data_IF_963028313236
#
_entry.id   IF_963028313236
#
_cell.length_a   1.000
_cell.length_b   1.000
_cell.length_c   1.000
_cell.angle_alpha   90.00
_cell.angle_beta   90.00
_cell.angle_gamma   90.00
#
_symmetry.space_group_name_H-M   'P 1'
#
loop_
_entity.id
_entity.type
_entity.pdbx_description
1 polymer ?
#
# COMPACT_ATOMS: atom_id res chain seq x y z
N UNK A 1 0.15 0.16 -15.35
CA UNK A 1 0.02 0.19 -13.92
C UNK A 1 -1.03 1.18 -14.14
N UNK A 2 -2.19 1.33 -13.39
CA UNK A 2 -3.13 2.42 -12.76
C UNK A 2 -3.40 2.30 -11.50
N UNK A 3 -3.17 3.77 -10.86
CA UNK A 3 -3.41 3.80 -9.43
C UNK A 3 -4.72 4.69 -9.16
N UNK A 4 -5.90 4.45 -9.01
CA UNK A 4 -7.02 4.60 -8.07
C UNK A 4 -7.11 4.76 -7.03
N UNK A 5 -8.25 6.23 -6.48
CA UNK A 5 -9.02 6.15 -5.53
C UNK A 5 -10.43 5.81 -5.75
N UNK A 6 -10.70 4.54 -4.82
CA UNK A 6 -12.22 3.98 -4.70
C UNK A 6 -12.87 4.50 -3.28
N UNK A 7 -13.67 5.22 -2.95
CA UNK A 7 -14.64 4.89 -1.63
C UNK A 7 -15.28 4.12 -1.82
N UNK A 8 -15.54 3.71 -0.78
CA UNK A 8 -16.41 2.63 -0.31
C UNK A 8 -15.97 1.09 0.13
N UNK A 9 -16.46 -0.02 0.53
CA UNK A 9 -16.41 -0.69 1.72
C UNK A 9 -15.65 -1.89 0.48
N UNK A 10 -14.35 -1.93 1.21
CA UNK A 10 -13.10 -3.04 0.46
C UNK A 10 -13.91 -4.37 0.23
N UNK A 11 -14.90 -4.67 1.17
CA UNK A 11 -15.41 -6.26 0.84
C UNK A 11 -16.08 -6.72 -0.41
N UNK A 12 -16.29 -5.29 -1.04
CA UNK A 12 -17.48 -5.67 -1.93
C UNK A 12 -16.79 -5.48 -3.80
N UNK A 13 -15.49 -5.26 -3.60
CA UNK A 13 -14.67 -4.86 -4.66
C UNK A 13 -14.41 -5.78 -5.35
N UNK A 14 -14.78 -6.78 -6.63
CA UNK A 14 -14.45 -7.91 -7.13
C UNK A 14 -12.95 -7.23 -8.14
N UNK A 15 -11.61 -7.31 -7.31
CA UNK A 15 -10.47 -7.51 -7.71
C UNK A 15 -9.82 -8.58 -7.39
N UNK A 16 -8.52 -9.11 -8.32
CA UNK A 16 -7.89 -10.29 -7.39
C UNK A 16 -7.49 -10.76 -6.11
N UNK A 17 -6.76 -9.15 -5.49
CA UNK A 17 -6.72 -9.36 -4.07
C UNK A 17 -7.46 -8.00 -3.31
N UNK A 18 -7.44 -8.27 -2.57
CA UNK A 18 -7.62 -7.09 -0.85
C UNK A 18 -6.73 -7.46 -0.17
N UNK A 19 -6.27 -6.37 0.47
CA UNK A 19 -5.43 -5.99 1.25
C UNK A 19 -6.12 -5.88 2.85
N UNK A 20 -5.97 -6.80 3.95
CA UNK A 20 -6.58 -6.62 5.31
C UNK A 20 -5.33 -6.02 6.10
N UNK A 21 -5.89 -4.99 6.90
CA UNK A 21 -4.67 -4.32 7.86
C UNK A 21 -4.85 -4.91 9.18
N UNK A 22 -4.49 -5.98 9.20
CA UNK A 22 -4.79 -7.03 10.84
C UNK A 22 -3.78 -6.65 11.63
N UNK A 23 -3.95 -7.48 12.64
CA UNK A 23 -2.92 -7.50 13.60
C UNK A 23 -1.54 -8.99 13.60
N UNK A 24 -0.96 -9.00 14.56
CA UNK A 24 0.26 -10.18 14.48
C UNK A 24 -0.70 -11.01 14.57
N UNK A 25 -1.85 -11.56 15.28
CA UNK A 25 -2.45 -12.89 15.44
C UNK A 25 -2.85 -13.79 14.44
N UNK A 26 -3.08 -12.60 13.17
CA UNK A 26 -3.75 -12.59 11.41
C UNK A 26 -5.46 -13.37 12.10
N UNK A 27 -5.84 -13.22 13.30
CA UNK A 27 -7.33 -14.31 13.93
C UNK A 27 -8.60 -13.22 14.05
N UNK A 28 -8.68 -12.45 13.59
CA UNK A 28 -9.85 -11.15 13.12
C UNK A 28 -9.33 -9.95 14.10
N UNK A 29 -10.13 -9.29 14.09
CA UNK A 29 -10.47 -8.49 15.03
C UNK A 29 -11.23 -7.21 14.58
N UNK A 30 -10.71 -5.95 14.70
CA UNK A 30 -11.51 -4.74 14.39
C UNK A 30 -11.63 -4.31 13.13
N UNK A 31 -12.63 -3.19 12.98
CA UNK A 31 -12.22 -1.97 11.95
C UNK A 31 -12.47 -3.07 10.64
N UNK A 32 -11.38 -2.43 9.68
CA UNK A 32 -11.63 -3.47 8.40
C UNK A 32 -11.22 -5.02 8.22
N UNK A 33 -10.17 -5.34 9.30
CA UNK A 33 -10.33 -6.65 9.42
C UNK A 33 -11.30 -7.49 9.74
N UNK A 34 -12.21 -7.03 11.04
CA UNK A 34 -13.43 -7.60 11.22
C UNK A 34 -14.31 -7.21 10.15
N UNK A 35 -14.44 -6.75 9.24
CA UNK A 35 -15.30 -6.39 8.28
C UNK A 35 -15.07 -7.45 7.02
N UNK A 36 -13.70 -7.66 6.70
CA UNK A 36 -12.82 -8.55 5.97
C UNK A 36 -13.66 -10.35 6.59
N UNK A 37 -13.33 -10.39 7.46
CA UNK A 37 -13.74 -11.64 8.24
C UNK A 37 -15.40 -11.56 8.58
N UNK A 38 -15.89 -11.19 8.64
CA UNK A 38 -17.28 -10.90 8.48
C UNK A 38 -18.06 -11.49 7.01
N UNK A 39 -17.22 -10.53 6.21
CA UNK A 39 -17.96 -11.06 4.44
C UNK A 39 -17.57 -12.21 4.26
N UNK A 40 -16.05 -12.57 4.40
CA UNK A 40 -15.04 -13.82 3.69
C UNK A 40 -16.31 -14.60 5.04
N UNK A 41 -16.63 -15.04 5.91
CA UNK A 41 -17.39 -16.29 6.74
C UNK A 41 -16.19 -16.86 7.27
N UNK A 42 -16.15 -17.73 8.25
CA UNK A 42 -15.49 -18.77 9.60
C UNK A 42 -14.79 -19.42 8.27
N UNK A 43 -14.78 -19.78 6.96
CA UNK A 43 -13.32 -20.33 6.83
C UNK A 43 -12.13 -19.37 6.58
N UNK A 44 -12.27 -18.36 6.24
CA UNK A 44 -10.77 -17.35 6.33
C UNK A 44 -9.98 -17.05 8.15
N UNK A 45 -11.25 -17.43 9.04
CA UNK A 45 -10.18 -17.51 9.96
C UNK A 45 -10.10 -18.91 10.18
N UNK A 46 -10.26 -20.01 10.04
CA UNK A 46 -9.95 -21.56 9.96
C UNK A 46 -8.55 -21.52 9.41
N UNK A 47 -8.36 -20.84 7.88
CA UNK A 47 -7.25 -21.03 7.03
C UNK A 47 -6.20 -19.91 8.35
N UNK A 48 -6.50 -18.92 8.26
CA UNK A 48 -5.61 -17.96 9.16
C UNK A 48 -4.66 -19.29 10.30
N UNK A 49 -6.18 -19.75 10.99
CA UNK A 49 -5.24 -20.45 12.13
C UNK A 49 -4.22 -21.49 11.75
N UNK A 50 -4.31 -22.10 10.89
CA UNK A 50 -3.17 -22.92 9.58
C UNK A 50 -2.07 -22.53 9.65
N UNK A 51 -2.10 -20.62 9.44
CA UNK A 51 -0.77 -20.33 9.30
C UNK A 51 0.52 -20.35 10.16
N UNK A 52 1.48 -20.90 10.03
CA UNK A 52 2.61 -20.60 11.18
C UNK A 52 2.78 -19.84 11.91
N UNK A 53 2.50 -20.42 13.53
CA UNK A 53 3.06 -19.06 13.83
C UNK A 53 4.26 -18.93 13.81
N UNK A 54 5.59 -18.03 13.64
CA UNK A 54 6.89 -17.82 14.07
C UNK A 54 7.35 -17.58 15.26
N UNK A 55 6.85 -17.27 15.80
CA UNK A 55 6.69 -16.86 17.69
C UNK A 55 5.33 -16.68 18.40
N UNK A 56 5.30 -17.51 19.59
CA UNK A 56 3.81 -17.60 20.23
C UNK A 56 2.96 -16.39 20.09
N UNK A 57 1.70 -16.87 19.44
CA UNK A 57 1.01 -15.77 19.35
C UNK A 57 0.95 -14.99 17.95
N UNK A 58 1.97 -14.92 17.08
CA UNK A 58 2.81 -14.05 16.09
C UNK A 58 2.59 -15.07 14.44
N UNK A 59 1.76 -14.94 14.07
CA UNK A 59 2.00 -15.42 12.31
C UNK A 59 2.22 -14.42 11.47
N UNK A 60 2.14 -13.39 11.28
CA UNK A 60 2.52 -11.60 10.39
C UNK A 60 3.57 -10.90 11.67
N UNK A 61 4.55 -10.56 11.62
CA UNK A 61 5.20 -9.98 12.33
C UNK A 61 4.93 -8.24 11.32
N UNK A 62 4.97 -7.50 12.81
CA UNK A 62 4.70 -5.89 11.97
C UNK A 62 5.54 -5.53 10.52
N UNK A 63 5.51 -4.83 9.71
CA UNK A 63 6.00 -4.75 8.14
C UNK A 63 5.41 -6.01 7.86
N UNK A 64 5.21 -6.75 7.76
CA UNK A 64 4.96 -8.24 7.18
C UNK A 64 3.98 -8.66 6.37
N UNK A 65 3.50 -9.60 5.60
CA UNK A 65 2.62 -10.11 4.95
C UNK A 65 2.07 -11.42 5.08
N UNK A 66 0.64 -11.62 4.80
CA UNK A 66 0.81 -13.38 4.60
C UNK A 66 -0.42 -13.35 3.64
N UNK A 67 -0.72 -14.34 3.10
CA UNK A 67 -1.46 -14.56 2.12
C UNK A 67 -2.93 -15.75 2.35
N UNK A 68 -4.06 -15.53 2.18
CA UNK A 68 -4.57 -16.70 2.48
C UNK A 68 -5.56 -16.63 1.03
N UNK A 69 -6.87 -17.27 0.82
CA UNK A 69 -8.02 -17.74 0.24
C UNK A 69 -8.95 -16.18 0.50
N UNK A 70 -9.74 -15.14 -0.48
CA UNK A 70 -10.78 -15.24 -0.26
C UNK A 70 -12.34 -15.38 0.19
N UNK A 71 -12.13 -16.64 0.02
CA UNK A 71 -13.62 -17.57 0.67
C UNK A 71 -14.96 -16.69 0.13
N UNK A 72 -15.65 -16.18 0.64
CA UNK A 72 -17.09 -15.42 0.51
C UNK A 72 -16.99 -14.12 -0.19
N UNK A 73 -15.33 -13.38 -0.10
CA UNK A 73 -15.47 -12.44 -0.94
C UNK A 73 -15.85 -12.43 -2.41
N UNK A 74 -15.87 -11.24 -3.13
CA UNK A 74 -15.78 -11.15 -4.30
C UNK A 74 -14.28 -11.52 -4.85
N UNK A 75 -13.62 -11.21 -4.14
CA UNK A 75 -12.02 -11.40 -4.63
C UNK A 75 -11.56 -12.68 -3.99
N UNK A 76 -10.12 -12.74 -5.06
CA UNK A 76 -9.35 -13.97 -5.00
C UNK A 76 -8.54 -14.45 -4.04
N UNK A 77 -7.87 -13.71 -3.49
CA UNK A 77 -7.13 -13.37 -2.22
C UNK A 77 -7.34 -12.62 -1.64
N UNK A 78 -7.09 -12.62 0.43
CA UNK A 78 -6.65 -11.84 0.83
C UNK A 78 -5.39 -11.89 1.54
N UNK A 79 -4.67 -10.40 1.46
CA UNK A 79 -2.95 -10.21 2.09
C UNK A 79 -3.08 -9.77 3.12
N UNK A 80 -2.97 -10.24 4.00
CA UNK A 80 -3.04 -9.58 5.89
C UNK A 80 -1.99 -9.18 5.72
N UNK A 81 -1.45 -8.14 6.35
CA UNK A 81 -0.70 -7.14 6.38
C UNK A 81 -1.06 -6.71 7.90
N UNK A 82 0.44 -6.37 8.38
CA UNK A 82 0.44 -5.62 10.04
C UNK A 82 1.07 -4.63 9.89
N UNK A 83 0.21 -3.40 10.15
CA UNK A 83 0.72 -2.33 10.32
C UNK A 83 1.35 -2.14 11.28
N UNK A 84 2.36 -0.59 11.83
CA UNK A 84 2.45 0.05 13.02
C UNK A 84 1.49 0.56 13.83
N UNK A 85 1.58 0.61 14.64
CA UNK A 85 0.78 1.03 15.91
C UNK A 85 1.41 2.90 16.34
N UNK A 86 0.85 3.87 15.70
CA UNK A 86 1.35 4.77 15.76
C UNK A 86 1.57 5.40 17.32
N UNK A 87 3.10 6.06 17.44
CA UNK A 87 3.36 6.29 18.74
C UNK A 87 3.64 7.97 18.85
N UNK A 88 4.72 8.24 17.69
CA UNK A 88 5.14 9.47 17.38
C UNK A 88 5.89 9.71 15.90
N UNK A 89 6.15 8.92 15.54
CA UNK A 89 6.75 8.75 13.87
C UNK A 89 7.66 8.59 14.22
N UNK A 90 8.72 8.84 15.52
CA UNK A 90 9.80 9.01 15.55
C UNK A 90 11.15 7.84 15.23
N UNK A 91 10.50 6.28 15.03
CA UNK A 91 10.96 4.82 15.24
C UNK A 91 10.67 4.44 13.91
N UNK A 92 10.80 3.49 13.78
CA UNK A 92 10.15 2.80 12.49
C UNK A 92 9.08 2.58 11.85
N UNK A 93 8.03 3.57 12.85
CA UNK A 93 6.55 2.89 12.18
C UNK A 93 6.68 3.78 10.86
N UNK A 94 6.90 4.84 10.17
CA UNK A 94 6.91 5.22 8.53
C UNK A 94 7.43 4.26 7.77
N UNK A 95 9.00 3.64 8.25
CA UNK A 95 9.25 2.09 7.39
C UNK A 95 8.58 1.23 7.30
N UNK A 96 8.16 0.63 8.84
CA UNK A 96 7.02 -0.48 8.80
C UNK A 96 5.99 -0.30 7.95
N UNK A 97 5.39 1.10 7.92
CA UNK A 97 4.16 1.21 7.01
C UNK A 97 4.33 1.08 5.22
N UNK A 98 5.54 2.00 5.06
CA UNK A 98 6.08 1.79 3.58
C UNK A 98 6.32 0.10 3.28
N UNK A 99 7.13 -1.07 4.45
CA UNK A 99 6.88 -2.41 3.98
C UNK A 99 5.70 -3.14 4.12
N UNK A 100 4.46 -2.54 4.82
CA UNK A 100 3.13 -3.03 4.44
C UNK A 100 2.69 -3.20 2.72
N UNK A 101 3.22 -1.88 2.50
CA UNK A 101 2.33 -1.78 0.71
C UNK A 101 3.24 -2.08 0.20
N UNK A 102 4.97 -2.26 -0.05
CA UNK A 102 6.08 -3.30 -1.01
C UNK A 102 5.23 -4.33 -0.55
N UNK A 103 5.82 -4.95 0.35
CA UNK A 103 5.80 -6.55 0.43
C UNK A 103 4.04 -6.98 0.02
N UNK A 104 3.07 -6.37 0.52
CA UNK A 104 2.11 -6.67 -0.51
C UNK A 104 2.36 -6.38 -1.71
N UNK A 105 2.71 -5.51 -2.27
CA UNK A 105 2.66 -5.90 -3.79
C UNK A 105 3.47 -6.32 -4.23
N UNK A 106 4.90 -7.07 -3.33
CA UNK A 106 5.51 -7.59 -3.65
C UNK A 106 4.74 -9.38 -3.82
N UNK A 107 4.32 -9.18 -3.25
CA UNK A 107 3.48 -10.82 -2.78
C UNK A 107 2.03 -11.07 -4.22
N UNK A 108 1.51 -10.03 -4.12
CA UNK A 108 0.39 -9.94 -5.63
C UNK A 108 1.63 -10.32 -6.23
N UNK A 109 2.78 -9.50 -6.92
CA UNK A 109 2.95 -9.68 -8.47
C UNK A 109 3.66 -11.17 -8.54
N UNK A 110 4.12 -11.91 -7.56
CA UNK A 110 4.64 -13.39 -7.45
C UNK A 110 2.84 -14.46 -7.00
N UNK A 111 2.03 -13.98 -6.55
CA UNK A 111 0.78 -14.79 -6.80
C UNK A 111 0.30 -14.39 -8.15
N UNK A 112 0.84 -13.70 -9.31
CA UNK A 112 0.48 -13.34 -10.55
C UNK A 112 -0.83 -12.58 -10.47
N UNK A 113 -1.40 -11.59 -9.13
CA UNK A 113 -2.64 -11.03 -9.22
C UNK A 113 -2.66 -9.84 -10.14
N UNK A 114 -3.28 -9.30 -10.68
CA UNK A 114 -3.44 -8.52 -11.72
C UNK A 114 -4.02 -7.34 -11.06
N UNK A 115 -4.55 -7.37 -10.96
CA UNK A 115 -5.21 -5.95 -9.30
C UNK A 115 -5.57 -6.40 -8.24
N UNK A 116 -5.31 -5.09 -7.07
CA UNK A 116 -5.04 -5.04 -5.70
C UNK A 116 -5.53 -4.09 -5.12
N UNK A 117 -6.44 -4.23 -3.92
CA UNK A 117 -7.26 -3.00 -3.38
C UNK A 117 -6.51 -2.73 -1.99
N UNK A 118 -5.93 -1.86 -1.44
CA UNK A 118 -5.33 -1.05 -0.26
C UNK A 118 -6.43 -0.54 0.48
N UNK A 119 -6.81 -0.70 1.35
CA UNK A 119 -7.26 0.01 2.51
C UNK A 119 -6.54 1.13 3.33
N UNK A 120 -6.60 2.46 4.21
CA UNK A 120 -6.14 2.53 5.17
C UNK A 120 -5.20 2.19 6.09
N UNK A 121 -3.96 1.64 5.86
CA UNK A 121 -3.55 1.10 7.00
C UNK A 121 -3.05 1.64 8.37
N UNK A 122 -3.19 1.19 9.15
CA UNK A 122 -3.23 1.87 10.57
C UNK A 122 -3.50 3.36 10.84
N UNK A 123 -4.49 3.46 9.95
CA UNK A 123 -5.19 4.73 10.41
C UNK A 123 -6.78 4.64 11.17
N UNK A 124 -7.00 3.30 11.79
CA UNK A 124 -7.92 3.19 12.68
C UNK A 124 -7.64 2.77 13.94
N UNK A 125 -7.66 1.18 14.23
CA UNK A 125 -7.45 1.42 15.76
C UNK A 125 -5.96 1.69 16.41
N UNK A 126 -4.72 1.72 15.10
CA UNK A 126 -3.53 1.95 15.01
C UNK A 126 -3.34 3.23 15.42
N UNK A 127 -3.94 4.67 14.81
CA UNK A 127 -4.07 5.67 15.36
C UNK A 127 -2.63 6.41 14.35
N UNK A 128 -2.52 5.98 13.49
CA UNK A 128 -1.39 6.53 12.29
C UNK A 128 -2.39 7.51 11.34
N UNK A 129 -1.66 8.80 11.57
CA UNK A 129 -2.33 10.22 11.06
C UNK A 129 -2.57 9.87 9.66
N UNK A 130 -3.61 10.61 9.45
CA UNK A 130 -4.56 9.62 7.94
C UNK A 130 -3.21 10.53 7.13
N UNK A 131 -3.12 11.85 7.11
CA UNK A 131 -2.45 12.18 5.64
C UNK A 131 -1.10 12.27 5.49
N UNK A 132 -1.01 11.64 6.73
CA UNK A 132 1.22 10.69 6.69
C UNK A 132 0.72 9.42 6.17
N UNK A 133 0.21 8.78 6.56
CA UNK A 133 -0.20 7.43 5.93
C UNK A 133 -0.68 7.50 4.37
N UNK A 134 -1.29 8.09 4.10
CA UNK A 134 -1.76 8.70 2.60
C UNK A 134 -0.70 8.71 1.64
N UNK A 135 0.35 9.99 2.02
CA UNK A 135 1.44 10.32 1.13
C UNK A 135 2.68 8.73 1.28
N UNK A 136 2.77 8.24 2.40
CA UNK A 136 3.45 6.78 2.27
C UNK A 136 2.75 5.96 1.07
N UNK A 137 1.31 5.79 1.62
CA UNK A 137 0.65 4.51 0.49
C UNK A 137 0.66 5.32 -1.00
N UNK A 138 0.81 6.01 -1.14
CA UNK A 138 0.92 7.06 -2.42
C UNK A 138 2.61 6.94 -3.44
N UNK A 139 3.23 7.64 -2.26
CA UNK A 139 4.66 7.12 -2.76
C UNK A 139 5.63 5.77 -2.35
N UNK A 140 4.68 4.54 -1.99
CA UNK A 140 5.83 3.62 -2.37
C UNK A 140 4.44 3.06 -3.37
N UNK A 141 3.14 2.99 -4.09
CA UNK A 141 2.55 2.62 -5.04
C UNK A 141 3.10 2.98 -6.27
N UNK A 142 3.20 4.55 -6.17
CA UNK A 142 4.17 5.42 -7.43
C UNK A 142 5.65 4.92 -7.48
N UNK A 143 6.28 4.35 -6.28
CA UNK A 143 7.69 3.54 -6.66
C UNK A 143 7.62 2.49 -7.30
N UNK A 144 6.66 1.58 -6.71
CA UNK A 144 6.38 0.20 -7.21
C UNK A 144 5.77 0.35 -8.73
N UNK A 145 5.15 1.45 -9.44
CA UNK A 145 4.98 1.18 -10.60
C UNK A 145 6.10 1.91 -11.52
N UNK A 146 6.95 2.66 -10.88
CA UNK A 146 7.71 2.72 -11.73
C UNK A 146 9.04 1.74 -12.37
N UNK A 147 8.81 0.93 -11.48
CA UNK A 147 10.08 -0.51 -11.56
C UNK A 147 9.25 -1.63 -11.55
N UNK A 148 8.07 -1.53 -11.58
CA UNK A 148 7.44 -3.20 -12.16
C UNK A 148 5.80 -3.25 -12.86
N UNK A 149 5.88 -3.65 -13.42
CA UNK A 149 4.62 -4.15 -14.31
C UNK A 149 2.88 -4.59 -13.82
N UNK A 150 3.48 -5.35 -12.63
CA UNK A 150 2.27 -6.07 -12.05
C UNK A 150 2.10 -5.43 -10.89
N UNK A 151 1.27 -5.26 -10.22
CA UNK A 151 -0.62 -5.80 -10.20
C UNK A 151 -0.37 -4.22 -11.44
N UNK A 152 -0.87 -4.62 -12.66
CA UNK A 152 -1.72 -3.88 -13.60
C UNK A 152 -2.48 -2.53 -12.89
N UNK A 153 -3.47 -2.74 -11.92
CA UNK A 153 -4.45 -2.21 -11.34
C UNK A 153 -3.96 -2.13 -9.68
N UNK A 154 -3.79 -0.70 -9.19
CA UNK A 154 -4.16 -0.61 -7.74
C UNK A 154 -5.01 0.34 -7.18
N UNK A 155 -5.73 -0.28 -6.11
CA UNK A 155 -7.10 0.61 -5.88
C UNK A 155 -6.57 1.10 -4.11
N UNK A 156 -6.57 2.56 -3.89
CA UNK A 156 -6.76 3.24 -2.70
C UNK A 156 -8.21 3.16 -2.22
N UNK A 157 -8.26 2.08 -1.24
CA UNK A 157 -9.42 2.19 -0.83
C UNK A 157 -10.35 3.53 0.38
N UNK A 158 -10.97 4.20 0.05
CA UNK A 158 -11.02 5.07 0.97
C UNK A 158 -12.47 5.04 1.54
N UNK A 159 -12.91 4.51 2.68
CA UNK A 159 -13.99 4.20 3.86
C UNK A 159 -15.11 5.04 3.86
N UNK A 160 -14.24 6.64 3.86
CA UNK A 160 -15.01 7.81 4.16
C UNK A 160 -14.47 8.96 3.26
N UNK A 161 -15.11 9.92 3.15
CA UNK A 161 -14.77 11.47 2.44
C UNK A 161 -13.37 11.85 3.05
N UNK A 162 -13.11 11.91 4.38
CA UNK A 162 -11.71 12.51 4.37
C UNK A 162 -10.61 11.77 4.11
N UNK A 163 -10.64 10.21 4.18
CA UNK A 163 -10.04 9.08 3.63
C UNK A 163 -9.46 10.20 1.82
N UNK A 164 -10.76 9.37 1.52
CA UNK A 164 -10.68 9.79 0.06
C UNK A 164 -9.43 10.99 -0.18
N UNK A 165 -10.03 12.03 0.29
CA UNK A 165 -9.51 13.58 0.20
C UNK A 165 -7.65 13.56 0.39
N UNK A 166 -7.81 12.71 1.47
CA UNK A 166 -6.26 12.76 1.99
C UNK A 166 -5.40 11.63 0.73
N UNK A 167 -6.02 10.78 0.00
CA UNK A 167 -5.64 10.08 -0.73
C UNK A 167 -5.14 10.98 -1.97
N UNK A 168 -6.40 11.86 -2.40
CA UNK A 168 -6.84 12.82 -3.67
C UNK A 168 -5.30 13.68 -3.64
N UNK A 169 -4.93 14.60 -2.10
CA UNK A 169 -4.39 15.38 -2.13
C UNK A 169 -2.68 14.76 -2.03
N UNK A 170 -2.30 13.45 -1.59
CA UNK A 170 -1.21 12.76 -1.55
C UNK A 170 -1.09 12.63 -3.26
N UNK A 171 -1.62 12.48 -4.14
CA UNK A 171 -1.55 12.18 -5.71
C UNK A 171 -1.28 13.24 -6.18
N UNK A 172 -2.55 14.12 -6.15
CA UNK A 172 -1.75 15.48 -6.79
C UNK A 172 -0.73 16.24 -6.22
N UNK A 173 -0.14 15.72 -5.04
CA UNK A 173 1.36 16.56 -4.76
C UNK A 173 2.38 15.84 -4.93
N UNK A 174 2.30 14.21 -5.64
CA UNK A 174 3.59 13.61 -6.01
C UNK A 174 2.94 14.00 -7.20
N UNK A 175 2.12 14.38 -8.15
CA UNK A 175 2.18 14.47 -9.37
C UNK A 175 2.91 16.12 -10.06
N UNK A 176 2.93 16.69 -9.18
CA UNK A 176 3.31 18.12 -9.12
C UNK A 176 5.01 17.93 -9.29
N UNK A 177 5.33 17.16 -8.32
CA UNK A 177 7.01 17.03 -7.63
C UNK A 177 7.33 16.00 -8.88
N UNK A 178 6.38 15.09 -10.11
CA UNK A 178 7.43 14.72 -11.16
C UNK A 178 6.78 15.64 -12.36
N UNK A 179 6.71 16.59 -12.83
CA UNK A 179 6.64 17.74 -13.13
C UNK A 179 7.67 18.69 -13.38
N UNK A 180 7.93 18.88 -12.24
CA UNK A 180 9.24 20.02 -11.71
C UNK A 180 10.38 18.83 -12.08
N UNK A 181 10.29 17.87 -11.69
CA UNK A 181 12.07 16.83 -11.63
C UNK A 181 12.01 16.65 -13.26
N UNK A 182 11.26 16.53 -14.04
CA UNK A 182 10.82 16.76 -15.53
C UNK A 182 11.78 18.17 -16.32
N UNK A 183 11.53 19.18 -15.96
CA UNK A 183 11.99 20.60 -16.19
C UNK A 183 13.73 21.19 -15.20
N UNK A 184 14.26 20.17 -15.39
CA UNK A 184 15.50 20.64 -15.03
C UNK A 184 16.56 21.17 -16.29
N UNK A 185 16.91 22.11 -16.16
CA UNK A 185 17.69 22.81 -17.60
C UNK A 185 18.80 22.30 -18.08
N UNK A 186 18.97 21.89 -19.47
CA UNK A 186 19.92 21.17 -19.86
C UNK A 186 21.26 22.00 -19.57
N UNK A 187 22.52 21.85 -19.28
CA UNK A 187 23.88 22.69 -18.74
C UNK A 187 23.88 22.66 -20.21
N UNK A 188 23.92 24.62 -20.93
CA UNK A 188 24.26 24.64 -22.21
C UNK A 188 26.12 24.46 -22.28
N UNK A 189 26.04 23.88 -23.51
CA UNK A 189 27.24 23.03 -23.93
C UNK A 189 28.33 24.11 -23.65
N UNK A 190 29.65 24.15 -23.07
CA UNK A 190 30.82 24.61 -23.03
C UNK A 190 31.20 25.00 -24.50
N UNK A 191 30.98 26.83 -24.80
CA UNK A 191 31.52 27.39 -25.78
C UNK A 191 32.55 27.49 -26.15
N UNK A 192 33.15 26.78 -27.38
CA UNK A 192 34.50 27.00 -28.12
C UNK A 192 34.96 28.36 -27.28
N UNK A 193 36.37 28.36 -26.80
CA UNK A 193 36.91 29.92 -26.92
C UNK A 193 38.16 29.72 -27.86
N UNK A 194 37.61 29.65 -29.19
CA UNK A 194 38.23 30.39 -29.84
C UNK A 194 39.57 31.07 -29.99
N UNK A 195 41.19 30.46 -29.80
CA UNK A 195 42.40 30.95 -29.76
C UNK A 195 42.52 31.98 -31.21
N UNK A 196 42.77 33.17 -30.97
CA UNK A 196 42.80 33.94 -31.65
C UNK A 196 44.44 34.13 -31.70
N UNK A 197 44.90 33.59 -33.32
CA UNK A 197 46.14 34.08 -33.85
C UNK A 197 46.81 35.41 -33.88
N UNK A 198 47.86 35.40 -33.43
CA UNK A 198 48.99 37.08 -34.25
C UNK A 198 48.36 38.14 -35.20
N UNK A 199 48.31 39.48 -35.05
CA UNK A 199 49.66 40.30 -35.68
C UNK A 199 50.13 41.20 -34.60
#
# INVERSE_FOLDING_TARGET
MKIEVWQGDITTLAVDAIVNAANETLLGGGGVDGAIHRAAGPALLAECEQLPELRPGVRCPTGEVRATGAHALPARHVLHTVGPVWHDGQRDEPALLANCYWKSLQLAESLGVQSIAFPAISCGVYGYPLYQAAQIAVTETLAWQRSHAQPMRIVLVAFNTATAKAYQQALAAAGQSMESESRSPLLPPLGDTGFAAAH
#
